data_IF_598490187143
#
_entry.id   IF_598490187143
#
_cell.length_a   1.000
_cell.length_b   1.000
_cell.length_c   1.000
_cell.angle_alpha   90.00
_cell.angle_beta   90.00
_cell.angle_gamma   90.00
#
_symmetry.space_group_name_H-M   'P 1'
#
loop_
_entity.id
_entity.type
_entity.pdbx_description
1 polymer ?
#
# COMPACT_ATOMS: atom_id res chain seq x y z
N UNK A 1 54.23 19.48 28.71
CA UNK A 1 54.42 18.78 28.27
C UNK A 1 53.55 17.81 27.62
N UNK A 2 53.65 18.79 26.52
CA UNK A 2 53.34 18.16 24.91
C UNK A 2 52.72 17.02 24.88
N UNK A 3 51.43 16.99 24.10
CA UNK A 3 50.94 16.08 23.03
C UNK A 3 49.53 16.39 22.51
N UNK A 4 50.15 17.51 21.25
CA UNK A 4 49.01 18.13 20.51
C UNK A 4 49.86 18.00 19.37
N UNK A 5 50.00 17.16 18.15
CA UNK A 5 50.21 17.05 16.92
C UNK A 5 49.85 15.87 16.32
N UNK A 6 49.01 15.02 15.74
CA UNK A 6 48.61 14.29 14.34
C UNK A 6 47.43 14.48 14.30
N UNK A 7 47.10 15.23 13.08
CA UNK A 7 45.27 14.78 12.65
C UNK A 7 45.70 15.90 11.15
N UNK A 8 46.45 16.29 10.39
CA UNK A 8 46.62 16.99 9.28
C UNK A 8 46.37 16.52 7.91
N UNK A 9 46.97 15.38 7.93
CA UNK A 9 47.51 14.68 7.05
C UNK A 9 46.34 13.83 5.78
N UNK A 10 45.46 13.64 6.48
CA UNK A 10 44.65 12.18 5.72
C UNK A 10 43.45 13.01 5.02
N UNK A 11 43.24 14.45 5.11
CA UNK A 11 41.84 14.74 3.82
C UNK A 11 42.84 14.70 2.67
N UNK A 12 43.72 14.60 1.82
CA UNK A 12 43.99 15.17 0.74
C UNK A 12 44.01 14.14 -0.17
N UNK A 13 44.10 12.31 0.13
CA UNK A 13 43.74 11.29 -0.67
C UNK A 13 42.54 11.01 -1.30
N UNK A 14 41.63 11.40 -0.80
CA UNK A 14 39.98 10.64 -1.66
C UNK A 14 40.06 11.58 -2.31
N UNK A 15 40.29 12.83 -2.75
CA UNK A 15 39.79 13.49 -4.02
C UNK A 15 40.15 12.70 -5.51
N UNK A 16 41.41 12.37 -5.28
CA UNK A 16 42.28 11.62 -6.45
C UNK A 16 41.90 10.50 -7.33
N UNK A 17 41.34 9.59 -5.94
CA UNK A 17 40.82 7.97 -6.27
C UNK A 17 39.15 7.69 -7.43
N UNK A 18 38.51 9.32 -7.09
CA UNK A 18 37.23 9.60 -7.92
C UNK A 18 37.29 9.87 -9.40
N UNK A 19 38.61 10.27 -9.78
CA UNK A 19 38.69 10.48 -11.26
C UNK A 19 39.22 9.77 -11.99
N UNK A 20 40.07 8.19 -11.91
CA UNK A 20 40.89 7.34 -11.89
C UNK A 20 39.99 6.00 -12.18
N UNK A 21 38.71 6.09 -12.20
CA UNK A 21 37.76 4.75 -12.76
C UNK A 21 36.69 5.22 -13.52
N UNK A 22 37.49 5.77 -15.25
CA UNK A 22 37.34 5.86 -16.32
C UNK A 22 37.64 4.02 -16.92
N UNK A 23 37.19 3.09 -15.76
CA UNK A 23 36.75 1.80 -16.81
C UNK A 23 36.05 2.29 -18.19
N UNK A 24 36.10 1.05 -19.17
CA UNK A 24 35.62 0.86 -20.11
C UNK A 24 34.02 1.00 -19.58
N UNK A 25 33.27 2.20 -20.20
CA UNK A 25 31.39 2.44 -19.90
C UNK A 25 30.88 1.08 -19.89
N UNK A 26 30.99 -0.01 -18.85
CA UNK A 26 29.86 -1.23 -18.97
C UNK A 26 28.28 -0.06 -19.17
N UNK A 27 28.09 -0.97 -20.25
CA UNK A 27 26.45 -0.37 -20.24
C UNK A 27 25.89 -0.43 -19.49
N UNK A 28 26.05 0.74 -18.31
CA UNK A 28 24.70 0.77 -17.60
C UNK A 28 23.33 1.38 -18.03
N UNK A 29 22.32 0.28 -17.80
CA UNK A 29 21.33 0.17 -18.46
C UNK A 29 20.68 1.82 -18.65
N UNK A 30 20.55 2.14 -19.92
CA UNK A 30 20.27 3.69 -20.03
C UNK A 30 18.77 4.22 -19.72
N UNK A 31 17.63 3.01 -19.38
CA UNK A 31 16.63 3.25 -18.65
C UNK A 31 17.05 2.58 -17.47
N UNK A 32 17.29 3.84 -16.47
CA UNK A 32 16.94 4.17 -15.26
C UNK A 32 15.41 4.64 -14.95
N UNK A 33 14.47 3.53 -14.60
CA UNK A 33 12.99 4.16 -14.05
C UNK A 33 13.72 4.56 -12.73
N UNK A 34 12.77 6.08 -12.21
CA UNK A 34 13.05 6.83 -11.40
C UNK A 34 11.83 5.67 -9.86
N UNK A 35 12.61 5.81 -8.88
CA UNK A 35 11.62 5.30 -7.92
C UNK A 35 10.42 5.85 -7.63
N UNK A 36 9.27 5.88 -8.42
CA UNK A 36 8.20 6.10 -8.37
C UNK A 36 7.30 5.61 -7.58
N UNK A 37 7.11 4.22 -7.42
CA UNK A 37 6.06 3.32 -6.90
C UNK A 37 6.44 3.36 -5.33
N UNK A 38 5.53 4.07 -4.14
CA UNK A 38 4.77 3.34 -3.22
C UNK A 38 3.89 2.39 -3.24
N UNK A 39 4.20 1.29 -3.54
CA UNK A 39 2.95 -0.12 -3.14
C UNK A 39 2.56 0.41 -2.02
N UNK A 40 1.23 0.40 -1.63
CA UNK A 40 0.55 0.32 0.07
C UNK A 40 0.83 -0.98 0.25
N UNK A 41 0.63 -0.98 1.73
CA UNK A 41 0.68 -2.35 2.24
C UNK A 41 -0.89 -2.73 2.26
N UNK A 42 -1.15 -4.08 2.77
CA UNK A 42 -2.30 -4.48 2.75
C UNK A 42 -3.34 -4.34 3.41
N UNK A 43 -3.15 -3.81 4.63
CA UNK A 43 -4.12 -3.55 5.66
C UNK A 43 -4.34 -2.03 6.06
N UNK A 44 -4.68 -1.12 4.80
CA UNK A 44 -4.89 0.15 5.02
C UNK A 44 -6.09 0.63 5.33
N UNK A 45 -7.47 0.04 5.00
CA UNK A 45 -8.76 0.95 5.28
C UNK A 45 -9.26 -0.30 5.41
N UNK A 46 -9.80 -0.09 7.15
CA UNK A 46 -10.71 -1.10 7.63
C UNK A 46 -12.27 -0.85 7.23
N UNK A 47 -12.97 -2.12 6.72
CA UNK A 47 -14.50 -1.64 6.91
C UNK A 47 -15.55 -1.99 8.05
N UNK A 48 -16.21 -1.00 8.44
CA UNK A 48 -17.33 -1.45 9.32
C UNK A 48 -17.41 -0.37 10.09
N UNK A 49 -18.72 -0.55 10.91
CA UNK A 49 -19.21 0.45 11.88
C UNK A 49 -18.23 0.25 13.17
N UNK A 50 -17.73 -0.45 14.05
CA UNK A 50 -16.86 -0.83 15.13
C UNK A 50 -15.66 -1.12 15.25
N UNK A 51 -15.65 -2.27 13.97
CA UNK A 51 -14.25 -2.86 13.19
C UNK A 51 -13.12 -1.88 12.70
N UNK A 52 -13.83 -0.83 11.71
CA UNK A 52 -13.06 -0.39 11.84
C UNK A 52 -12.49 0.78 13.03
N UNK A 53 -12.83 1.38 13.83
CA UNK A 53 -12.46 1.78 15.35
C UNK A 53 -11.99 0.54 16.07
N UNK A 54 -11.75 -0.25 16.14
CA UNK A 54 -10.94 -1.49 16.72
C UNK A 54 -9.80 -2.10 16.37
N UNK A 55 -9.67 -1.12 15.03
CA UNK A 55 -8.11 -1.62 14.21
C UNK A 55 -8.15 -2.79 12.96
N UNK A 56 -9.57 -2.96 13.21
CA UNK A 56 -9.87 -4.69 12.29
C UNK A 56 -9.92 -5.85 12.72
N UNK A 57 -9.47 -5.93 14.50
CA UNK A 57 -9.52 -7.24 15.12
C UNK A 57 -10.92 -7.48 15.17
N UNK A 58 -11.80 -8.31 14.07
CA UNK A 58 -12.88 -8.95 13.83
C UNK A 58 -12.73 -10.41 13.40
N UNK A 59 -11.88 -11.21 13.51
CA UNK A 59 -11.47 -12.53 13.39
C UNK A 59 -13.02 -13.41 13.29
N UNK A 60 -12.54 -13.76 14.77
CA UNK A 60 -13.50 -14.38 15.63
C UNK A 60 -14.90 -14.04 16.10
N UNK A 61 -15.05 -12.72 15.89
CA UNK A 61 -16.96 -12.04 16.71
C UNK A 61 -17.30 -11.09 15.18
N UNK A 62 -16.92 -11.44 14.19
CA UNK A 62 -17.46 -10.75 12.64
C UNK A 62 -18.96 -11.69 13.03
N UNK A 63 -19.20 -10.14 12.38
CA UNK A 63 -21.21 -10.56 12.15
C UNK A 63 -21.62 -9.40 11.26
N UNK A 64 -22.97 -9.80 10.47
CA UNK A 64 -23.24 -9.04 10.03
C UNK A 64 -22.67 -8.66 8.67
N UNK A 65 -23.05 -7.25 7.90
CA UNK A 65 -22.18 -7.35 6.95
C UNK A 65 -21.13 -6.78 6.99
N UNK A 66 -20.21 -6.64 7.58
CA UNK A 66 -18.74 -6.18 7.54
C UNK A 66 -18.07 -7.82 7.84
N UNK A 67 -19.10 -9.02 8.38
CA UNK A 67 -18.29 -10.21 8.31
C UNK A 67 -18.20 -10.98 6.90
N UNK A 68 -18.89 -9.76 5.57
CA UNK A 68 -18.30 -9.94 4.60
C UNK A 68 -16.80 -9.91 3.81
N UNK A 69 -16.51 -9.13 5.13
CA UNK A 69 -14.98 -8.63 4.71
C UNK A 69 -14.06 -9.85 5.49
N UNK A 70 -14.77 -9.82 6.83
CA UNK A 70 -13.46 -10.03 7.68
C UNK A 70 -13.45 -11.58 7.95
N UNK A 71 -14.44 -12.26 7.76
CA UNK A 71 -14.84 -13.83 8.60
C UNK A 71 -16.75 -13.79 7.50
N UNK A 72 -16.63 -14.74 6.52
CA UNK A 72 -17.68 -14.89 5.97
C UNK A 72 -18.88 -16.25 6.79
N UNK A 73 -18.27 -16.81 8.06
CA UNK A 73 -19.12 -17.53 8.72
C UNK A 73 -19.84 -16.71 9.94
N UNK A 74 -19.64 -15.23 9.71
CA UNK A 74 -20.08 -13.92 10.82
C UNK A 74 -21.59 -13.83 10.39
N UNK A 75 -21.89 -13.95 8.86
CA UNK A 75 -22.75 -13.94 8.47
C UNK A 75 -23.95 -14.84 8.88
N UNK A 76 -24.01 -16.08 9.38
CA UNK A 76 -24.40 -17.16 9.67
C UNK A 76 -25.93 -16.48 10.70
N UNK A 77 -25.26 -15.77 11.34
CA UNK A 77 -25.84 -15.25 12.83
C UNK A 77 -27.04 -14.27 12.26
N UNK A 78 -26.82 -13.17 11.17
CA UNK A 78 -27.77 -12.57 10.75
C UNK A 78 -29.39 -13.23 10.89
N UNK A 79 -30.31 -12.21 11.64
CA UNK A 79 -31.02 -12.48 11.70
C UNK A 79 -32.47 -11.81 10.34
N UNK A 80 -31.96 -10.56 10.71
CA UNK A 80 -32.74 -9.33 9.84
C UNK A 80 -31.58 -9.00 8.19
N UNK A 81 -32.46 -8.84 7.60
CA UNK A 81 -31.77 -7.91 6.79
C UNK A 81 -30.60 -6.64 6.47
N UNK A 82 -29.64 -6.63 6.77
CA UNK A 82 -28.72 -5.43 6.99
C UNK A 82 -28.10 -4.80 5.84
N UNK A 83 -28.30 -3.89 5.85
CA UNK A 83 -27.13 -2.97 4.68
C UNK A 83 -26.14 -2.22 5.67
N UNK A 84 -24.90 -2.13 5.29
CA UNK A 84 -23.74 -1.25 6.10
C UNK A 84 -23.07 -0.83 4.94
N UNK A 85 -23.13 0.66 4.86
CA UNK A 85 -21.53 1.76 4.07
C UNK A 85 -20.96 2.26 5.20
N UNK A 86 -19.64 2.51 5.13
CA UNK A 86 -18.46 3.12 5.87
C UNK A 86 -17.74 4.04 4.75
N UNK A 87 -17.21 4.89 5.35
CA UNK A 87 -15.82 5.98 4.43
C UNK A 87 -14.78 6.32 5.62
N UNK A 88 -14.05 6.28 4.88
CA UNK A 88 -12.51 6.91 5.85
C UNK A 88 -12.91 8.15 5.23
N UNK A 89 -12.95 9.46 5.99
CA UNK A 89 -13.10 10.83 5.57
C UNK A 89 -11.97 11.26 5.83
N UNK A 90 -11.55 12.25 5.47
CA UNK A 90 -10.25 12.98 5.54
C UNK A 90 -9.13 12.49 6.02
N UNK A 91 -8.16 12.47 5.04
CA UNK A 91 -6.96 11.97 5.12
C UNK A 91 -6.17 12.84 4.98
N UNK A 92 -5.16 12.61 6.23
CA UNK A 92 -3.93 14.27 6.04
C UNK A 92 -3.01 13.16 5.76
N UNK A 93 -2.15 13.18 5.01
CA UNK A 93 -1.33 12.35 5.23
C UNK A 93 0.22 13.21 5.04
N UNK A 94 1.68 13.40 5.83
CA UNK A 94 2.60 13.96 5.83
C UNK A 94 3.66 13.12 5.19
N UNK A 95 4.34 12.95 4.39
CA UNK A 95 5.65 12.35 3.86
C UNK A 95 6.57 13.43 4.33
N UNK A 96 7.54 13.13 5.27
CA UNK A 96 9.01 13.25 5.84
C UNK A 96 9.71 12.55 5.34
N UNK A 97 11.25 13.08 5.77
CA UNK A 97 12.36 12.70 5.59
C UNK A 97 13.43 13.41 5.36
N UNK A 98 14.59 12.78 5.90
CA UNK A 98 15.86 13.56 5.92
C UNK A 98 16.66 13.30 4.84
N UNK A 99 17.19 13.77 4.35
CA UNK A 99 18.54 14.23 3.38
C UNK A 99 17.62 15.18 2.25
N UNK A 100 16.40 16.00 2.44
CA UNK A 100 15.99 16.72 1.66
C UNK A 100 16.21 18.05 2.17
N UNK A 101 16.47 19.29 1.64
CA UNK A 101 16.62 20.32 1.84
C UNK A 101 15.14 21.16 1.99
N UNK A 102 14.13 20.69 1.09
CA UNK A 102 12.70 20.98 1.17
C UNK A 102 11.87 19.78 0.83
N UNK A 103 11.07 19.30 2.34
CA UNK A 103 10.12 18.52 1.85
C UNK A 103 8.54 19.75 1.71
N UNK A 104 7.87 19.45 1.08
CA UNK A 104 6.49 19.71 0.97
C UNK A 104 5.65 19.37 1.67
N UNK A 105 4.69 18.67 2.74
CA UNK A 105 3.94 17.68 3.26
C UNK A 105 2.76 18.53 2.33
N UNK A 106 2.49 17.29 1.94
CA UNK A 106 1.34 16.95 0.84
C UNK A 106 -0.08 16.68 1.34
N UNK A 107 -1.33 17.01 1.64
CA UNK A 107 -2.13 16.99 2.12
C UNK A 107 -3.29 16.72 1.28
N UNK A 108 -3.81 15.17 1.13
CA UNK A 108 -4.71 14.87 0.12
C UNK A 108 -5.66 15.10 1.41
N UNK A 109 -6.79 15.53 0.98
CA UNK A 109 -8.35 15.74 1.21
C UNK A 109 -9.01 14.72 0.69
N UNK A 110 -9.33 13.50 1.08
CA UNK A 110 -10.52 12.81 0.55
C UNK A 110 -11.25 12.07 1.19
N UNK A 111 -12.00 11.33 0.58
CA UNK A 111 -13.29 11.13 1.44
C UNK A 111 -13.26 9.52 0.66
N UNK A 112 -12.75 8.09 1.34
CA UNK A 112 -12.95 6.98 0.52
C UNK A 112 -14.03 6.16 0.87
N UNK A 113 -14.93 5.94 -0.11
CA UNK A 113 -15.40 4.49 0.80
C UNK A 113 -15.10 3.73 0.86
N UNK A 114 -15.17 2.90 2.09
CA UNK A 114 -14.24 1.83 2.36
C UNK A 114 -15.07 0.40 2.33
N UNK A 115 -16.42 0.42 2.22
CA UNK A 115 -17.49 -0.48 1.89
C UNK A 115 -19.01 -0.16 1.85
N UNK A 116 -19.34 -1.27 1.23
CA UNK A 116 -21.14 -1.06 1.04
C UNK A 116 -21.41 -3.09 1.24
N UNK A 117 -22.14 -3.29 1.98
CA UNK A 117 -22.45 -4.36 2.55
C UNK A 117 -23.99 -4.81 2.59
N UNK A 118 -24.29 -6.06 2.44
CA UNK A 118 -25.78 -6.39 2.23
C UNK A 118 -25.60 -7.45 2.97
N UNK A 119 -26.29 -7.91 3.77
CA UNK A 119 -26.50 -9.33 4.20
C UNK A 119 -28.05 -9.58 3.98
N UNK A 120 -29.20 -10.73 3.62
CA UNK A 120 -30.13 -11.14 3.33
C UNK A 120 -30.27 -12.11 4.53
N UNK A 121 -31.60 -11.86 5.17
CA UNK A 121 -32.03 -11.65 6.64
C UNK A 121 -33.49 -12.79 6.59
N UNK A 122 -33.42 -13.92 7.65
CA UNK A 122 -35.00 -14.60 7.21
C UNK A 122 -36.08 -14.65 6.23
N UNK A 123 -36.93 -12.80 6.31
CA UNK A 123 -37.61 -12.05 6.41
C UNK A 123 -37.52 -12.70 4.40
N UNK A 124 -36.44 -12.56 4.01
CA UNK A 124 -36.09 -12.69 2.35
C UNK A 124 -35.77 -13.85 2.05
N UNK A 125 -34.76 -14.56 2.47
CA UNK A 125 -34.31 -16.15 2.43
C UNK A 125 -34.95 -16.81 3.63
N UNK A 126 -35.69 -17.61 3.86
CA UNK A 126 -36.08 -18.65 4.65
C UNK A 126 -35.44 -19.77 4.60
N UNK A 127 -33.91 -19.72 5.00
CA UNK A 127 -33.23 -20.92 5.22
C UNK A 127 -32.99 -20.62 6.96
N UNK A 128 -32.96 -21.91 7.34
CA UNK A 128 -33.04 -21.81 8.84
C UNK A 128 -31.69 -21.36 9.57
N UNK A 129 -30.17 -22.10 8.96
CA UNK A 129 -29.18 -21.78 9.01
C UNK A 129 -27.68 -21.00 8.24
N UNK A 130 -28.60 -20.99 6.78
CA UNK A 130 -27.89 -20.46 5.94
C UNK A 130 -28.43 -18.75 6.08
N UNK A 131 -27.15 -17.97 5.40
CA UNK A 131 -27.36 -16.70 4.83
C UNK A 131 -26.56 -16.47 4.00
N UNK A 132 -26.76 -15.55 2.63
CA UNK A 132 -26.38 -15.16 2.10
C UNK A 132 -25.77 -13.81 1.97
N UNK A 133 -24.66 -12.78 1.65
CA UNK A 133 -24.52 -11.34 1.20
C UNK A 133 -23.57 -11.22 -0.01
N UNK A 134 -23.39 -9.88 0.07
CA UNK A 134 -23.02 -9.22 -0.99
C UNK A 134 -22.55 -7.78 -0.53
N UNK A 135 -20.60 -7.36 -0.98
CA UNK A 135 -20.22 -6.27 -0.74
C UNK A 135 -19.38 -6.20 -1.67
N UNK A 136 -18.95 -4.37 -1.96
CA UNK A 136 -17.68 -4.21 -1.93
C UNK A 136 -17.24 -3.59 -1.23
N UNK A 137 -15.74 -3.99 -0.97
CA UNK A 137 -14.94 -3.07 -0.11
C UNK A 137 -13.88 -2.66 -1.07
N UNK A 138 -13.30 -1.80 -0.12
CA UNK A 138 -11.82 -0.88 -0.87
C UNK A 138 -10.72 -1.12 0.20
N UNK A 139 -10.01 -2.25 0.40
CA UNK A 139 -9.33 -2.33 1.45
C UNK A 139 -7.71 -1.20 1.51
N UNK A 140 -7.67 -1.61 -0.18
CA UNK A 140 -6.18 -0.49 -0.56
C UNK A 140 -6.61 0.61 -1.17
N UNK A 141 -6.39 2.00 -0.40
CA UNK A 141 -6.78 3.11 -1.28
C UNK A 141 -4.94 3.74 -1.02
N UNK A 142 -4.70 4.43 -1.75
CA UNK A 142 -3.90 5.18 -2.21
C UNK A 142 -3.34 6.31 -3.01
N UNK A 143 -3.59 7.21 -2.52
CA UNK A 143 -3.27 8.53 -3.75
C UNK A 143 -2.16 9.59 -3.03
N UNK A 144 -0.86 9.50 -3.14
CA UNK A 144 0.21 10.45 -2.68
C UNK A 144 0.59 11.06 -3.66
N UNK A 145 1.16 12.59 -3.51
CA UNK A 145 1.70 13.22 -4.61
C UNK A 145 2.99 13.61 -3.59
N UNK A 146 4.55 13.74 -4.01
CA UNK A 146 5.33 13.98 -3.21
C UNK A 146 6.39 14.71 -3.93
N UNK A 147 6.93 16.07 -3.62
CA UNK A 147 8.10 17.20 -4.22
C UNK A 147 8.92 17.49 -2.74
N UNK A 148 10.00 16.93 -4.02
CA UNK A 148 11.16 16.79 -3.05
C UNK A 148 12.41 17.40 -3.62
N UNK A 149 13.75 18.05 -3.32
CA UNK A 149 14.44 19.10 -3.79
C UNK A 149 15.34 18.75 -2.54
N UNK A 150 16.88 18.88 -3.37
CA UNK A 150 18.42 18.73 -2.45
C UNK A 150 19.31 19.43 -3.38
N UNK A 151 20.17 20.23 -2.54
CA UNK A 151 21.26 20.80 -2.84
C UNK A 151 22.12 19.87 -1.97
N UNK A 152 22.64 18.93 -2.61
CA UNK A 152 23.57 18.03 -1.69
C UNK A 152 25.49 18.79 -1.88
N UNK A 153 25.53 19.88 -3.03
CA UNK A 153 26.59 20.57 -2.23
C UNK A 153 26.67 21.82 -3.89
N UNK A 154 27.43 22.82 -3.49
CA UNK A 154 27.37 23.68 -4.19
C UNK A 154 27.38 23.23 -6.12
N UNK A 155 26.79 23.92 -6.86
CA UNK A 155 26.59 23.85 -7.80
C UNK A 155 25.76 22.21 -8.53
N UNK A 156 25.37 21.89 -7.39
CA UNK A 156 24.75 20.11 -7.46
C UNK A 156 23.33 20.92 -6.87
N UNK A 157 22.36 20.50 -7.88
CA UNK A 157 20.40 20.39 -7.71
C UNK A 157 20.02 19.17 -8.18
N UNK A 158 18.78 18.67 -7.56
CA UNK A 158 17.84 17.48 -7.54
C UNK A 158 16.41 17.87 -6.93
N UNK A 159 15.53 17.76 -8.09
CA UNK A 159 14.21 17.68 -7.87
C UNK A 159 13.60 16.54 -8.28
N UNK A 160 12.92 16.42 -7.41
CA UNK A 160 12.13 14.72 -7.66
C UNK A 160 10.25 15.13 -7.71
N UNK A 161 9.30 14.51 -8.60
CA UNK A 161 8.15 15.14 -8.21
C UNK A 161 7.25 13.35 -8.18
N UNK A 162 6.53 12.99 -7.60
CA UNK A 162 6.07 11.74 -7.83
C UNK A 162 4.51 12.17 -7.96
N UNK A 163 3.66 11.50 -7.89
CA UNK A 163 2.36 11.11 -8.11
C UNK A 163 1.61 9.40 -8.34
N UNK A 164 1.03 9.15 -7.29
CA UNK A 164 0.91 8.08 -7.07
C UNK A 164 -0.57 7.56 -6.61
N UNK A 165 -1.09 6.44 -7.43
CA UNK A 165 -2.42 6.18 -7.32
C UNK A 165 -2.53 4.34 -7.03
N UNK A 166 -3.02 4.40 -5.89
CA UNK A 166 -3.29 2.55 -5.78
C UNK A 166 -4.49 2.22 -5.35
N UNK A 167 -5.30 1.69 -6.51
CA UNK A 167 -6.70 1.21 -5.54
C UNK A 167 -7.20 -0.23 -5.54
N UNK A 168 -7.29 -0.85 -4.82
CA UNK A 168 -7.94 -2.21 -4.69
C UNK A 168 -9.84 -1.80 -4.29
N UNK A 169 -10.38 -2.51 -5.38
CA UNK A 169 -11.99 -3.05 -5.04
C UNK A 169 -12.05 -4.22 -5.27
N UNK A 170 -13.10 -4.78 -4.17
CA UNK A 170 -13.08 -6.13 -4.01
C UNK A 170 -14.85 -6.48 -4.03
N UNK A 171 -15.30 -6.61 -5.00
CA UNK A 171 -16.80 -7.00 -4.88
C UNK A 171 -17.10 -8.63 -4.33
N UNK A 172 -17.79 -8.80 -3.65
CA UNK A 172 -17.66 -9.96 -2.99
C UNK A 172 -18.99 -10.54 -3.06
N UNK A 173 -19.41 -12.13 -2.88
CA UNK A 173 -20.92 -12.94 -2.87
C UNK A 173 -19.82 -13.61 -1.69
N UNK A 174 -20.94 -13.98 -1.06
CA UNK A 174 -20.39 -14.70 0.54
C UNK A 174 -21.99 -15.83 1.04
N UNK A 175 -21.63 -16.81 1.17
CA UNK A 175 -22.41 -17.64 2.21
C UNK A 175 -22.11 -18.10 3.54
N UNK A 176 -22.61 -18.00 4.38
CA UNK A 176 -22.62 -18.34 5.93
C UNK A 176 -23.79 -19.42 6.16
N UNK A 177 -23.03 -20.61 6.69
CA UNK A 177 -23.98 -21.60 7.82
C UNK A 177 -23.53 -21.83 9.09
N UNK A 178 -24.70 -21.44 9.82
CA UNK A 178 -24.33 -21.93 11.26
C UNK A 178 -24.40 -23.88 11.64
N UNK A 179 -23.68 -23.99 11.44
CA UNK A 179 -23.49 -25.74 11.66
C UNK A 179 -24.18 -26.16 12.90
N UNK A 180 -23.74 -25.48 13.67
CA UNK A 180 -24.04 -25.79 15.05
C UNK A 180 -24.55 -24.43 16.10
N UNK A 181 -24.51 -23.90 16.96
CA UNK A 181 -25.74 -23.07 18.21
C UNK A 181 -24.16 -22.33 18.72
N UNK A 182 -22.98 -22.75 18.25
CA UNK A 182 -21.76 -22.48 18.67
C UNK A 182 -20.36 -22.69 17.52
N UNK A 183 -20.73 -23.38 16.39
CA UNK A 183 -20.02 -22.96 15.39
C UNK A 183 -20.59 -22.98 14.14
N UNK A 184 -19.93 -22.32 13.34
CA UNK A 184 -20.09 -21.29 12.28
C UNK A 184 -19.11 -21.45 11.14
N UNK A 185 -19.59 -21.64 9.79
CA UNK A 185 -18.30 -21.76 8.51
C UNK A 185 -19.12 -20.83 7.41
N UNK A 186 -18.42 -20.21 6.80
CA UNK A 186 -18.55 -19.53 5.51
C UNK A 186 -17.59 -19.62 4.32
N UNK A 187 -17.83 -18.80 3.22
CA UNK A 187 -16.89 -19.17 1.80
C UNK A 187 -17.86 -18.20 0.90
N UNK A 188 -16.77 -17.58 0.72
CA UNK A 188 -16.87 -16.20 -0.38
C UNK A 188 -15.95 -16.51 -1.69
N UNK A 189 -16.61 -15.81 -2.83
CA UNK A 189 -15.75 -15.71 -3.90
C UNK A 189 -15.40 -14.05 -3.83
N UNK A 190 -14.44 -13.66 -4.29
CA UNK A 190 -13.83 -12.09 -4.57
C UNK A 190 -13.48 -12.03 -5.61
N UNK A 191 -13.91 -10.75 -6.16
CA UNK A 191 -13.25 -9.92 -7.58
C UNK A 191 -12.55 -8.88 -7.24
N UNK A 192 -10.83 -9.28 -6.97
CA UNK A 192 -10.43 -7.88 -6.48
C UNK A 192 -9.82 -7.32 -7.85
N UNK A 193 -10.35 -5.76 -8.18
CA UNK A 193 -10.54 -4.87 -9.20
C UNK A 193 -9.13 -4.40 -8.81
N UNK A 194 -8.10 -4.15 -8.97
CA UNK A 194 -6.65 -3.21 -8.51
C UNK A 194 -6.47 -2.33 -9.92
N UNK A 195 -6.25 -0.87 -9.74
CA UNK A 195 -5.84 -0.09 -10.69
C UNK A 195 -4.27 0.75 -9.77
N UNK A 196 -3.45 0.88 -11.47
CA UNK A 196 -2.53 1.86 -10.69
C UNK A 196 -2.12 2.68 -11.24
N UNK A 197 -1.80 3.71 -11.40
CA UNK A 197 -1.36 5.24 -11.78
C UNK A 197 -0.36 5.80 -11.49
N UNK A 198 0.75 6.13 -11.65
CA UNK A 198 2.13 6.55 -11.55
C UNK A 198 2.81 7.43 -11.76
N UNK A 199 3.04 8.56 -12.17
CA UNK A 199 3.99 9.26 -12.90
C UNK A 199 5.01 9.95 -11.76
N UNK A 200 6.27 9.84 -12.31
CA UNK A 200 7.54 10.60 -11.95
C UNK A 200 8.16 11.09 -12.33
N UNK A 201 9.03 12.39 -11.88
CA UNK A 201 9.57 13.32 -12.51
C UNK A 201 10.89 13.45 -11.94
N UNK A 202 12.01 13.54 -12.48
CA UNK A 202 13.57 13.17 -11.65
C UNK A 202 13.92 14.30 -12.62
N UNK A 203 14.44 15.20 -12.00
CA UNK A 203 15.46 16.49 -12.33
C UNK A 203 17.03 16.78 -11.73
N UNK A 204 17.85 16.22 -12.00
CA UNK A 204 19.30 16.72 -11.79
C UNK A 204 20.15 17.66 -12.27
N UNK A 205 20.77 18.42 -11.90
CA UNK A 205 22.07 19.31 -12.45
C UNK A 205 23.30 19.32 -12.02
N UNK A 206 24.05 19.34 -12.60
CA UNK A 206 25.45 19.66 -11.69
C UNK A 206 26.10 20.55 -12.44
N UNK A 207 26.53 21.68 -11.79
CA UNK A 207 27.18 22.84 -12.64
C UNK A 207 28.84 22.95 -11.98
N UNK A 208 29.70 22.83 -12.74
CA UNK A 208 31.52 23.31 -12.04
C UNK A 208 31.90 24.93 -12.90
N UNK A 209 32.58 24.95 -12.80
CA UNK A 209 33.38 26.30 -13.18
C UNK A 209 33.51 26.10 -14.54
N UNK A 210 33.74 24.79 -15.12
CA UNK A 210 34.19 24.12 -16.42
C UNK A 210 32.86 23.20 -17.50
N UNK A 211 31.77 22.89 -16.51
CA UNK A 211 30.80 22.15 -17.04
C UNK A 211 30.18 22.15 -16.22
N UNK A 212 28.33 21.78 -16.95
CA UNK A 212 27.28 21.80 -16.93
C UNK A 212 26.61 20.59 -17.25
N UNK A 213 26.36 19.66 -16.44
CA UNK A 213 25.31 18.70 -16.89
C UNK A 213 23.85 18.41 -16.12
N UNK A 214 22.66 18.22 -17.36
CA UNK A 214 21.57 17.89 -16.65
C UNK A 214 21.26 17.06 -16.86
N UNK A 215 20.57 15.89 -16.12
CA UNK A 215 19.18 15.11 -16.33
C UNK A 215 18.07 15.17 -16.30
N UNK A 216 17.03 14.92 -17.22
CA UNK A 216 15.56 14.73 -16.83
C UNK A 216 14.81 13.60 -16.98
N UNK A 217 14.31 12.60 -16.50
CA UNK A 217 13.45 11.61 -16.26
C UNK A 217 12.21 12.17 -16.14
N UNK A 218 11.21 11.48 -17.01
CA UNK A 218 9.66 11.19 -16.41
C UNK A 218 9.15 10.12 -17.03
N UNK A 219 8.76 9.01 -15.78
CA UNK A 219 8.08 8.39 -16.17
C UNK A 219 6.57 8.02 -15.77
N UNK A 220 5.72 7.46 -16.82
CA UNK A 220 4.10 7.04 -16.44
C UNK A 220 3.66 6.09 -16.59
N UNK A 221 3.46 5.67 -15.66
CA UNK A 221 3.08 4.27 -15.44
C UNK A 221 1.39 3.61 -15.18
N UNK A 222 0.63 3.33 -15.71
CA UNK A 222 -0.99 2.71 -16.20
C UNK A 222 -0.90 1.26 -15.47
N UNK A 223 -1.89 1.14 -15.13
CA UNK A 223 -1.89 -0.61 -15.01
C UNK A 223 -3.50 -1.03 -14.79
N UNK A 224 -4.42 -1.56 -14.48
CA UNK A 224 -4.95 -2.80 -14.11
C UNK A 224 -5.05 -3.84 -14.25
N UNK A 225 -5.68 -4.58 -13.08
CA UNK A 225 -5.84 -6.44 -13.21
C UNK A 225 -7.13 -6.57 -12.22
N UNK A 226 -7.60 -7.53 -13.43
CA UNK A 226 -8.90 -8.63 -12.57
C UNK A 226 -8.68 -9.48 -12.15
N UNK A 227 -8.53 -9.93 -10.78
CA UNK A 227 -8.71 -11.28 -9.89
C UNK A 227 -10.12 -12.20 -9.67
N UNK A 228 -9.86 -13.36 -9.43
CA UNK A 228 -10.84 -14.17 -8.94
C UNK A 228 -10.15 -14.49 -7.55
N UNK A 229 -10.36 -15.05 -5.98
CA UNK A 229 -9.90 -15.35 -5.34
C UNK A 229 -11.39 -15.77 -4.17
N UNK A 230 -11.13 -17.16 -3.63
CA UNK A 230 -12.24 -17.88 -2.87
C UNK A 230 -11.43 -17.60 -1.29
N UNK A 231 -12.66 -17.62 -0.52
CA UNK A 231 -12.60 -16.89 0.96
C UNK A 231 -12.90 -18.37 2.09
N UNK A 232 -12.65 -19.23 3.01
CA UNK A 232 -13.17 -19.65 3.61
C UNK A 232 -12.73 -19.14 4.96
N UNK A 233 -14.04 -19.34 6.01
CA UNK A 233 -13.97 -18.90 7.13
C UNK A 233 -14.49 -19.41 8.04
N UNK A 234 -14.20 -19.85 9.64
CA UNK A 234 -14.73 -20.21 10.64
C UNK A 234 -14.91 -19.23 11.91
N UNK A 235 -15.91 -19.66 12.75
CA UNK A 235 -16.36 -19.12 14.08
C UNK A 235 -16.46 -20.05 14.66
N UNK A 236 -15.85 -20.27 16.33
CA UNK A 236 -16.12 -21.15 16.91
C UNK A 236 -16.41 -20.16 18.57
N UNK A 237 -17.87 -20.55 18.80
CA UNK A 237 -17.80 -20.00 20.65
C UNK A 237 -17.62 -21.08 21.50
N UNK A 238 -16.53 -20.96 21.65
CA UNK A 238 -15.94 -22.35 22.98
C UNK A 238 -16.17 -21.74 24.27
N UNK A 239 -16.96 -20.54 24.68
CA UNK A 239 -17.47 -20.49 26.28
C UNK A 239 -18.08 -19.09 25.94
N UNK A 240 -19.17 -18.59 26.47
CA UNK A 240 -20.44 -17.40 27.07
C UNK A 240 -18.66 -16.23 26.61
N UNK A 241 -17.59 -16.13 27.11
CA UNK A 241 -16.53 -15.37 27.43
C UNK A 241 -15.67 -15.47 26.36
N UNK A 242 -15.40 -16.55 25.56
CA UNK A 242 -14.44 -16.83 24.23
C UNK A 242 -15.03 -17.10 23.52
N UNK A 243 -14.65 -16.42 22.10
CA UNK A 243 -14.53 -17.00 20.64
C UNK A 243 -13.18 -17.18 20.18
N UNK A 244 -13.50 -17.84 19.19
CA UNK A 244 -11.89 -17.86 18.14
C UNK A 244 -12.45 -18.43 16.42
N UNK A 245 -11.72 -17.33 15.90
CA UNK A 245 -12.04 -16.92 14.51
C UNK A 245 -11.17 -17.91 13.67
N UNK A 246 -10.93 -17.44 12.44
CA UNK A 246 -10.16 -18.43 11.50
C UNK A 246 -10.63 -18.10 9.90
N UNK A 247 -9.82 -17.39 9.07
CA UNK A 247 -9.98 -17.36 7.84
C UNK A 247 -8.91 -17.39 7.27
N UNK A 248 -9.20 -17.95 5.29
CA UNK A 248 -7.94 -18.47 4.26
C UNK A 248 -8.36 -17.68 3.12
N UNK A 249 -7.63 -16.92 3.04
CA UNK A 249 -8.07 -16.62 1.31
C UNK A 249 -6.95 -17.23 0.63
N UNK A 250 -7.50 -17.50 -0.89
CA UNK A 250 -6.40 -18.00 -1.88
C UNK A 250 -5.73 -17.28 -2.35
N UNK A 251 -4.52 -17.23 -3.16
CA UNK A 251 -4.25 -16.45 -4.07
C UNK A 251 -5.27 -16.07 -4.93
N UNK A 252 -4.33 -14.77 -6.20
CA UNK A 252 -5.62 -13.89 -6.93
C UNK A 252 -5.29 -14.70 -7.96
N UNK A 253 -6.72 -15.53 -8.24
CA UNK A 253 -6.09 -15.57 -10.11
C UNK A 253 -6.61 -14.95 -10.65
N UNK A 254 -5.60 -14.20 -11.89
CA UNK A 254 -5.83 -13.45 -13.26
C UNK A 254 -7.03 -13.96 -13.86
N UNK A 255 -7.85 -12.92 -13.80
CA UNK A 255 -8.83 -12.73 -14.63
C UNK A 255 -8.62 -12.17 -16.58
N UNK A 256 -8.25 -10.59 -15.77
CA UNK A 256 -7.92 -10.14 -16.94
C UNK A 256 -6.93 -9.03 -16.45
N UNK A 257 -5.55 -8.56 -17.24
CA UNK A 257 -5.06 -7.47 -16.93
C UNK A 257 -4.79 -6.55 -18.04
N UNK A 258 -3.97 -5.39 -17.99
CA UNK A 258 -3.21 -4.49 -18.85
C UNK A 258 -3.15 -3.33 -18.42
N UNK A 259 -1.87 -2.62 -19.33
CA UNK A 259 -1.44 -1.15 -18.67
C UNK A 259 -0.68 -0.30 -20.15
N UNK A 260 -0.36 0.23 -19.58
CA UNK A 260 0.37 1.35 -20.27
C UNK A 260 1.64 1.65 -19.76
N UNK A 261 3.12 2.01 -20.40
CA UNK A 261 4.33 2.72 -19.81
C UNK A 261 4.54 4.07 -20.62
N UNK A 262 5.39 4.35 -20.51
CA UNK A 262 6.05 5.80 -21.14
C UNK A 262 7.23 6.32 -20.28
N UNK A 263 8.46 6.22 -20.81
CA UNK A 263 9.10 7.00 -19.99
C UNK A 263 10.60 7.78 -21.27
N UNK A 264 10.82 8.78 -20.61
CA UNK A 264 11.56 10.02 -21.19
C UNK A 264 12.65 9.82 -20.43
N UNK A 265 14.15 9.83 -20.90
CA UNK A 265 15.26 10.32 -20.05
C UNK A 265 15.69 11.17 -21.55
N UNK A 266 16.07 12.17 -20.72
CA UNK A 266 17.22 13.12 -21.31
C UNK A 266 18.33 13.47 -20.33
N UNK A 267 19.70 12.87 -21.19
CA UNK A 267 20.88 13.58 -20.32
C UNK A 267 21.60 14.71 -21.26
N UNK A 268 21.74 15.84 -20.61
CA UNK A 268 23.14 16.61 -20.65
C UNK A 268 24.31 16.78 -20.64
N UNK A 269 25.53 16.46 -21.47
CA UNK A 269 26.71 16.19 -21.17
C UNK A 269 27.76 17.47 -21.67
N UNK A 270 28.94 17.82 -21.53
CA UNK A 270 29.71 18.79 -21.68
C UNK A 270 29.81 18.59 -24.06
N UNK A 271 29.86 17.29 -23.90
CA UNK A 271 29.97 16.43 -25.34
C UNK A 271 28.93 16.56 -26.20
N UNK A 272 27.56 16.33 -26.08
CA UNK A 272 26.42 16.38 -26.25
C UNK A 272 25.43 15.67 -25.33
N UNK A 273 24.00 15.23 -25.63
CA UNK A 273 23.26 15.17 -25.13
C UNK A 273 22.70 13.58 -25.97
N UNK A 274 21.99 12.59 -24.88
CA UNK A 274 21.50 11.49 -24.83
C UNK A 274 20.23 11.57 -24.29
N UNK A 275 19.45 11.33 -25.63
CA UNK A 275 17.76 10.93 -25.06
C UNK A 275 17.42 9.60 -25.59
N UNK A 276 16.57 9.13 -24.79
CA UNK A 276 16.10 8.06 -24.73
C UNK A 276 14.38 8.12 -24.27
N UNK A 277 13.79 7.57 -25.26
CA UNK A 277 12.51 7.84 -25.28
C UNK A 277 11.29 6.37 -25.20
N UNK A 278 10.75 6.14 -24.55
CA UNK A 278 9.67 4.54 -24.88
C UNK A 278 8.48 4.81 -24.43
N UNK A 279 7.97 4.24 -25.11
CA UNK A 279 6.22 4.32 -25.14
C UNK A 279 5.64 2.93 -25.51
N UNK A 280 4.61 2.78 -24.93
CA UNK A 280 3.60 1.11 -24.69
C UNK A 280 2.36 1.65 -24.51
N UNK A 281 1.37 2.03 -25.08
CA UNK A 281 0.22 1.83 -24.61
C UNK A 281 -0.39 0.69 -24.33
N UNK A 282 -0.28 -0.31 -24.60
CA UNK A 282 -0.80 -1.67 -24.39
C UNK A 282 0.36 -2.89 -23.66
N UNK A 283 1.11 -2.33 -22.59
CA UNK A 283 2.26 -3.18 -21.47
C UNK A 283 1.38 -3.86 -21.26
N UNK A 284 2.06 -4.89 -20.91
CA UNK A 284 1.86 -6.11 -19.84
C UNK A 284 1.82 -5.70 -18.44
N UNK A 285 0.71 -5.52 -17.72
CA UNK A 285 0.97 -5.23 -15.76
C UNK A 285 0.18 -6.70 -15.83
N UNK A 286 0.60 -6.86 -14.70
CA UNK A 286 0.40 -8.28 -13.61
C UNK A 286 0.65 -7.34 -12.41
N UNK A 287 -0.60 -7.70 -11.55
CA UNK A 287 -0.40 -7.11 -10.16
C UNK A 287 -0.77 -8.91 -9.33
N UNK A 288 0.14 -9.70 -8.66
CA UNK A 288 -0.39 -10.66 -8.04
C UNK A 288 -0.86 -10.77 -6.28
N UNK A 289 -2.21 -11.15 -6.10
CA UNK A 289 -2.72 -10.75 -4.59
C UNK A 289 -2.10 -12.34 -3.87
N UNK A 290 -1.14 -12.24 -3.00
CA UNK A 290 -1.24 -13.32 -2.28
C UNK A 290 -2.05 -14.05 -1.57
N UNK A 291 -1.64 -15.33 -0.89
CA UNK A 291 -2.63 -15.91 -0.01
C UNK A 291 -2.35 -15.24 1.32
N UNK A 292 -3.59 -15.34 1.90
CA UNK A 292 -3.80 -14.40 3.22
C UNK A 292 -4.03 -15.52 4.34
N UNK A 293 -3.52 -15.57 5.49
CA UNK A 293 -4.38 -16.39 6.96
C UNK A 293 -4.50 -15.88 7.54
N UNK A 294 -5.49 -15.61 8.53
CA UNK A 294 -5.87 -14.60 9.28
C UNK A 294 -6.35 -15.74 11.15
N UNK A 295 -5.63 -15.67 11.98
CA UNK A 295 -6.71 -16.11 13.36
C UNK A 295 -7.26 -15.05 14.18
N UNK A 296 -8.24 -15.23 14.87
CA UNK A 296 -8.58 -14.66 16.18
C UNK A 296 -8.88 -14.77 17.49
N UNK A 297 -8.65 -14.43 18.42
CA UNK A 297 -9.07 -14.54 19.55
C UNK A 297 -10.27 -13.72 20.06
N UNK A 298 -11.69 -13.59 20.53
CA UNK A 298 -12.23 -12.52 21.06
C UNK A 298 -12.43 -12.78 22.54
N UNK A 299 -12.56 -12.27 23.14
CA UNK A 299 -12.96 -11.98 25.00
C UNK A 299 -13.55 -10.98 25.05
N UNK A 300 -15.25 -11.71 25.93
CA UNK A 300 -15.96 -10.82 26.46
C UNK A 300 -16.26 -10.84 27.71
N UNK A 301 -16.02 -9.77 28.71
CA UNK A 301 -16.40 -9.79 30.18
C UNK A 301 -17.59 -8.80 30.51
N UNK A 302 -18.68 -9.18 31.23
CA UNK A 302 -19.74 -7.85 30.80
C UNK A 302 -20.11 -7.47 29.60
N UNK A 303 -19.40 -5.80 29.99
CA UNK A 303 -19.85 -4.64 28.89
C UNK A 303 -18.51 -4.80 28.06
N UNK A 304 -17.51 -5.07 29.02
CA UNK A 304 -16.04 -4.48 28.09
C UNK A 304 -15.69 -6.39 27.33
N UNK A 305 -15.13 -5.91 25.95
CA UNK A 305 -14.82 -7.24 25.47
C UNK A 305 -13.38 -6.33 24.39
N UNK A 306 -12.36 -7.28 23.89
CA UNK A 306 -11.13 -7.09 23.13
C UNK A 306 -11.53 -8.54 22.33
N UNK A 307 -10.56 -8.20 20.91
CA UNK A 307 -9.96 -9.27 20.30
C UNK A 307 -8.46 -9.00 19.78
N UNK A 308 -8.12 -10.18 19.84
CA UNK A 308 -6.22 -9.54 18.74
C UNK A 308 -6.45 -11.08 17.81
N UNK A 309 -6.15 -10.14 16.98
CA UNK A 309 -5.99 -11.21 15.74
C UNK A 309 -4.09 -11.13 15.24
N UNK A 310 -4.14 -12.55 13.92
CA UNK A 310 -3.02 -12.25 14.12
C UNK A 310 -3.51 -12.73 12.02
N UNK A 311 -2.74 -11.71 11.01
CA UNK A 311 -3.26 -11.97 9.74
C UNK A 311 -1.67 -12.04 9.45
N UNK A 312 -1.26 -13.27 8.51
CA UNK A 312 -0.17 -13.27 7.75
C UNK A 312 -0.32 -13.42 6.36
N UNK A 313 0.27 -12.87 5.73
CA UNK A 313 0.24 -12.82 3.87
C UNK A 313 1.69 -13.44 3.42
N UNK A 314 1.51 -14.19 2.37
CA UNK A 314 2.89 -15.18 1.62
C UNK A 314 3.59 -14.63 0.81
N UNK A 315 4.61 -14.48 0.54
CA UNK A 315 5.66 -13.28 -0.33
C UNK A 315 4.77 -14.23 -1.83
N UNK A 316 5.77 -13.43 -2.48
CA UNK A 316 5.59 -14.10 -3.91
C UNK A 316 6.98 -14.18 -4.56
N UNK A 317 7.03 -15.00 -5.31
CA UNK A 317 8.33 -15.01 -6.39
C UNK A 317 8.43 -13.80 -7.22
N UNK A 318 9.85 -13.36 -7.33
CA UNK A 318 9.85 -12.25 -8.49
C UNK A 318 9.28 -12.63 -9.62
N UNK A 319 8.91 -11.17 -10.22
CA UNK A 319 7.78 -11.52 -11.95
C UNK A 319 7.92 -9.55 -11.98
N UNK A 320 7.60 -9.94 -13.14
CA UNK A 320 7.15 -8.53 -13.85
C UNK A 320 6.38 -8.14 -13.90
N UNK A 321 6.12 -6.94 -13.02
CA UNK A 321 4.82 -6.03 -12.81
C UNK A 321 4.14 -5.46 -14.40
N UNK A 322 5.45 -5.20 -14.81
CA UNK A 322 4.85 -4.26 -16.34
C UNK A 322 6.19 -4.82 -17.18
N UNK A 323 5.86 -5.58 -18.51
CA UNK A 323 6.33 -5.85 -19.39
C UNK A 323 6.22 -5.28 -20.90
N UNK A 324 6.95 -5.13 -21.60
CA UNK A 324 6.65 -4.93 -23.16
C UNK A 324 7.48 -5.71 -24.21
N UNK A 325 7.11 -6.03 -25.27
CA UNK A 325 7.87 -6.43 -26.25
C UNK A 325 8.47 -4.93 -27.15
N UNK A 326 7.85 -3.87 -26.89
CA UNK A 326 8.11 -2.76 -27.51
C UNK A 326 9.93 -2.48 -27.31
N UNK A 327 10.29 -1.59 -28.23
CA UNK A 327 11.74 -0.96 -27.93
C UNK A 327 12.26 0.85 -27.80
N UNK A 328 12.83 1.02 -26.74
CA UNK A 328 13.34 2.26 -26.68
C UNK A 328 14.01 2.97 -27.82
N UNK A 329 13.11 4.03 -28.06
CA UNK A 329 14.31 4.83 -29.35
C UNK A 329 15.94 5.65 -28.48
N UNK A 330 17.07 5.77 -28.63
CA UNK A 330 18.15 5.79 -28.17
C UNK A 330 18.31 6.94 -29.30
N UNK A 331 18.61 8.53 -28.77
CA UNK A 331 19.57 9.15 -29.46
C UNK A 331 20.52 10.01 -29.07
N UNK A 332 21.99 9.49 -29.83
CA UNK A 332 22.92 9.95 -28.85
C UNK A 332 23.57 11.09 -29.70
N UNK A 333 24.57 11.91 -28.84
CA UNK A 333 25.25 12.93 -30.24
C UNK A 333 26.71 12.92 -29.29
N UNK A 334 26.72 12.01 -28.57
CA UNK A 334 28.41 12.40 -27.38
C UNK A 334 29.32 11.96 -28.12
N UNK A 335 28.77 11.58 -29.34
CA UNK A 335 30.22 11.10 -30.01
C UNK A 335 31.11 11.98 -31.17
N UNK A 336 30.22 13.56 -31.13
CA UNK A 336 30.14 14.28 -31.95
C UNK A 336 29.48 13.86 -33.44
N UNK A 337 28.48 12.92 -33.28
CA UNK A 337 27.83 12.62 -34.59
C UNK A 337 26.55 12.01 -33.78
N UNK A 338 25.50 12.36 -34.51
CA UNK A 338 24.10 11.74 -34.23
C UNK A 338 23.99 10.38 -34.42
N UNK A 339 23.69 9.52 -33.14
CA UNK A 339 23.79 7.84 -33.40
C UNK A 339 22.21 7.72 -33.00
N UNK A 340 21.59 7.03 -33.52
CA UNK A 340 20.06 6.44 -33.28
C UNK A 340 20.26 5.01 -33.32
N UNK A 341 19.97 4.42 -31.79
CA UNK A 341 19.51 2.68 -31.50
C UNK A 341 18.66 2.29 -31.10
N UNK A 342 18.29 0.81 -30.72
CA UNK A 342 17.48 0.74 -29.95
C UNK A 342 17.55 -0.06 -28.58
N UNK A 343 16.57 0.11 -27.59
CA UNK A 343 17.01 -0.34 -26.26
C UNK A 343 15.82 -1.42 -26.34
N UNK A 344 16.03 -2.99 -25.78
CA UNK A 344 14.87 -3.10 -25.36
C UNK A 344 14.27 -3.23 -23.55
N UNK A 345 13.15 -2.93 -23.67
CA UNK A 345 12.21 -2.72 -22.43
C UNK A 345 12.91 -3.14 -20.96
N UNK A 346 13.61 -3.00 -19.94
CA UNK A 346 14.02 -3.59 -18.78
C UNK A 346 13.44 -4.48 -18.54
N UNK A 347 11.94 -4.51 -18.38
CA UNK A 347 11.08 -4.81 -17.17
C UNK A 347 11.23 -4.07 -15.93
N UNK A 348 9.83 -3.92 -15.72
CA UNK A 348 9.46 -3.81 -13.91
C UNK A 348 9.32 -4.88 -13.07
N UNK A 349 10.37 -5.22 -12.67
CA UNK A 349 10.46 -6.24 -11.70
C UNK A 349 9.20 -5.77 -10.04
N UNK A 350 8.64 -6.95 -9.78
CA UNK A 350 8.04 -6.88 -8.16
C UNK A 350 8.14 -8.24 -7.73
N UNK A 351 8.44 -8.48 -6.18
CA UNK A 351 8.28 -9.18 -5.17
C UNK A 351 8.02 -8.91 -4.15
N UNK A 352 6.82 -9.58 -3.49
CA UNK A 352 6.24 -9.13 -2.30
C UNK A 352 7.55 -10.04 -1.53
N UNK A 353 7.61 -9.94 -0.08
CA UNK A 353 8.18 -10.56 1.04
C UNK A 353 6.53 -10.84 1.90
N UNK A 354 7.35 -12.38 2.42
CA UNK A 354 5.86 -12.54 3.47
C UNK A 354 5.95 -11.20 4.70
N UNK A 355 4.27 -11.23 5.15
CA UNK A 355 4.33 -10.34 6.22
C UNK A 355 3.34 -10.67 7.10
N UNK A 356 3.72 -10.55 8.16
CA UNK A 356 3.24 -11.15 9.95
C UNK A 356 2.64 -9.17 10.86
N UNK A 357 0.74 -9.05 10.22
CA UNK A 357 0.53 -8.38 10.89
C UNK A 357 -0.42 -8.35 11.78
N UNK A 358 -0.38 -7.64 13.23
CA UNK A 358 -1.33 -7.78 14.05
C UNK A 358 -2.49 -6.56 14.69
N UNK A 359 -3.37 -7.09 15.10
CA UNK A 359 -4.45 -6.31 15.08
C UNK A 359 -4.62 -6.56 16.74
N UNK A 360 -5.22 -5.40 17.79
CA UNK A 360 -5.85 -5.46 18.83
C UNK A 360 -7.45 -4.30 19.08
N UNK A 361 -8.44 -4.84 19.63
CA UNK A 361 -9.49 -4.60 19.18
C UNK A 361 -9.88 -4.29 20.68
N UNK A 362 -10.88 -3.30 21.08
CA UNK A 362 -10.93 -2.95 22.50
C UNK A 362 -12.25 -2.48 22.63
N UNK A 363 -13.25 -2.83 23.24
CA UNK A 363 -14.59 -1.93 23.03
C UNK A 363 -15.44 -1.92 24.72
N UNK A 364 -16.25 -1.01 24.88
CA UNK A 364 -17.11 -0.79 26.35
C UNK A 364 -18.64 -0.36 25.73
N UNK A 365 -18.89 -1.35 25.95
CA UNK A 365 -20.55 -1.05 25.71
C UNK A 365 -21.15 -0.35 27.08
N UNK A 366 -21.29 1.07 27.17
CA UNK A 366 -22.12 1.87 28.59
C UNK A 366 -23.56 1.40 28.29
N UNK A 367 -23.82 1.39 27.68
CA UNK A 367 -25.05 0.69 27.69
C UNK A 367 -25.53 -0.30 25.92
N UNK A 368 -26.83 -0.45 25.61
CA UNK A 368 -27.28 -1.03 24.38
C UNK A 368 -27.38 -0.24 23.47
N UNK A 369 -27.02 1.16 23.19
CA UNK A 369 -27.50 1.84 22.37
C UNK A 369 -26.04 2.71 22.13
N UNK A 370 -24.66 2.53 23.09
CA UNK A 370 -24.06 3.53 22.93
C UNK A 370 -22.75 2.61 22.99
N UNK A 371 -21.66 2.29 22.54
CA UNK A 371 -20.31 1.49 22.62
C UNK A 371 -19.06 2.55 22.21
N UNK A 372 -17.91 2.44 23.40
CA UNK A 372 -16.74 3.53 23.26
C UNK A 372 -15.92 2.06 22.67
N UNK A 373 -15.36 1.64 21.54
CA UNK A 373 -14.34 1.47 20.91
C UNK A 373 -12.80 1.94 20.76
N UNK A 374 -11.79 1.07 20.66
CA UNK A 374 -10.35 1.53 20.02
C UNK A 374 -9.64 0.22 20.08
N UNK A 375 -8.68 0.99 19.04
CA UNK A 375 -8.06 -0.37 18.47
C UNK A 375 -6.41 -0.04 17.71
N UNK A 376 -5.62 -0.87 18.00
CA UNK A 376 -4.41 -0.74 17.26
C UNK A 376 -3.70 -1.68 16.13
N UNK A 377 -2.93 -1.48 15.90
CA UNK A 377 -2.45 -2.52 14.09
C UNK A 377 -1.02 -2.19 13.99
N UNK A 378 -0.91 -2.98 13.69
CA UNK A 378 0.86 -3.05 12.39
C UNK A 378 0.27 -3.86 11.22
N UNK A 379 1.06 -3.14 10.46
CA UNK A 379 1.14 -3.17 8.77
C UNK A 379 1.92 -2.90 8.04
N UNK A 380 2.84 -4.48 8.02
CA UNK A 380 4.17 -4.33 7.99
C UNK A 380 4.04 -4.06 6.24
N UNK A 381 5.34 -3.69 4.90
CA UNK A 381 5.16 -3.48 4.13
C UNK A 381 5.27 -5.13 3.58
N UNK A 382 4.82 -4.60 2.26
CA UNK A 382 5.43 -6.55 1.68
C UNK A 382 6.67 -5.96 0.40
N UNK A 383 6.87 -5.14 0.24
CA UNK A 383 7.78 -4.35 -0.59
C UNK A 383 9.39 -4.96 -0.11
N UNK A 384 9.68 -5.88 -1.21
CA UNK A 384 11.58 -6.26 -1.08
C UNK A 384 12.12 -5.45 -1.25
N UNK A 385 13.16 -4.56 -0.23
CA UNK A 385 14.17 -4.36 -0.77
C UNK A 385 15.22 -4.33 -2.10
N UNK A 386 15.07 -5.48 -2.39
CA UNK A 386 16.10 -6.32 -3.47
C UNK A 386 15.22 -5.75 -5.57
N UNK A 387 13.78 -5.43 -5.20
CA UNK A 387 12.88 -4.57 -6.07
C UNK A 387 13.20 -3.47 -6.28
N UNK A 388 14.43 -2.84 -6.94
CA UNK A 388 14.44 -1.08 -6.14
C UNK A 388 13.32 -0.44 -6.88
N UNK A 389 12.39 -0.65 -7.35
CA UNK A 389 11.04 0.08 -7.76
C UNK A 389 10.31 0.94 -6.44
N UNK A 390 10.51 -0.21 -5.63
CA UNK A 390 9.34 0.36 -4.45
C UNK A 390 10.05 0.46 -3.44
N UNK A 391 9.41 0.82 -2.72
CA UNK A 391 9.76 1.90 -0.86
C UNK A 391 8.98 1.06 0.11
N UNK A 392 9.72 0.57 1.12
CA UNK A 392 9.49 -0.12 2.48
C UNK A 392 8.76 0.83 3.33
N UNK A 393 7.46 0.67 4.19
CA UNK A 393 6.91 1.70 5.17
C UNK A 393 6.34 0.66 5.96
N UNK A 394 6.86 0.84 7.08
CA UNK A 394 6.52 -0.22 7.91
C UNK A 394 5.55 0.30 8.97
N UNK A 395 4.13 0.42 8.99
CA UNK A 395 2.89 1.16 9.90
C UNK A 395 2.52 0.26 10.77
N UNK A 396 2.45 1.51 11.77
CA UNK A 396 1.51 1.01 13.16
C UNK A 396 0.82 2.31 13.43
N UNK A 397 -1.04 1.42 13.72
CA UNK A 397 -1.95 2.65 13.45
C UNK A 397 -2.66 2.55 14.94
N UNK A 398 -3.35 3.29 15.19
CA UNK A 398 -4.36 3.80 16.44
C UNK A 398 -5.74 4.12 15.84
N UNK A 399 -6.55 3.92 16.47
CA UNK A 399 -8.05 4.47 16.28
C UNK A 399 -8.99 4.56 17.15
N UNK A 400 -9.62 5.30 17.45
CA UNK A 400 -10.67 5.25 18.54
C UNK A 400 -12.30 5.81 18.06
N UNK A 401 -13.24 5.72 18.66
CA UNK A 401 -14.49 6.34 18.59
C UNK A 401 -15.32 6.15 18.82
N UNK A 402 -17.13 6.05 18.98
CA UNK A 402 -17.76 6.08 19.55
C UNK A 402 -19.12 5.33 18.35
N UNK A 403 -19.71 4.63 18.92
CA UNK A 403 -21.18 3.72 18.24
C UNK A 403 -22.76 3.80 18.87
N UNK A 404 -23.22 4.43 17.86
CA UNK A 404 -24.56 4.19 18.95
C UNK A 404 -25.80 4.19 17.91
N UNK A 405 -26.74 3.15 18.07
CA UNK A 405 -27.88 2.92 18.02
C UNK A 405 -28.92 3.25 18.36
N UNK A 406 -29.97 3.84 17.36
CA UNK A 406 -31.42 4.94 17.31
C UNK A 406 -32.26 3.66 16.71
N UNK A 407 -33.00 3.11 17.18
CA UNK A 407 -33.91 2.33 16.32
C UNK A 407 -33.62 1.02 15.48
N UNK A 408 -33.38 1.58 14.49
CA UNK A 408 -32.94 0.60 13.35
C UNK A 408 -31.69 0.97 12.91
N UNK A 409 -31.19 2.08 13.20
CA UNK A 409 -30.24 2.92 12.82
C UNK A 409 -28.73 2.57 14.08
N UNK A 410 -27.47 2.18 13.91
CA UNK A 410 -26.42 2.17 14.14
C UNK A 410 -25.64 2.96 13.10
N UNK A 411 -24.89 4.11 14.15
CA UNK A 411 -23.84 4.89 13.20
C UNK A 411 -22.55 4.82 13.87
N UNK A 412 -21.72 4.86 13.50
CA UNK A 412 -20.19 5.44 14.19
C UNK A 412 -19.55 6.66 13.56
N UNK A 413 -18.72 7.41 14.49
CA UNK A 413 -17.61 8.26 14.59
C UNK A 413 -15.99 8.02 15.05
N UNK A 414 -15.40 8.33 14.63
CA UNK A 414 -14.04 7.90 15.16
C UNK A 414 -12.88 9.10 14.25
N UNK A 415 -11.95 8.48 15.07
CA UNK A 415 -10.17 9.38 14.61
C UNK A 415 -9.15 8.05 14.71
N UNK A 416 -8.57 8.48 13.33
CA UNK A 416 -6.90 7.43 13.11
C UNK A 416 -5.80 8.17 13.57
N UNK A 417 -5.32 7.23 13.49
CA UNK A 417 -3.56 8.32 13.60
C UNK A 417 -2.82 7.10 13.02
N UNK A 418 -2.00 7.22 12.39
CA UNK A 418 -1.05 5.82 11.50
C UNK A 418 0.70 6.82 11.79
N UNK A 419 1.40 6.18 12.07
CA UNK A 419 2.54 6.41 11.94
C UNK A 419 3.61 5.60 11.52
N UNK A 420 4.93 5.63 10.28
CA UNK A 420 5.88 4.62 9.65
C UNK A 420 6.94 5.52 9.14
N UNK A 421 7.81 4.21 9.19
CA UNK A 421 9.24 4.57 8.76
C UNK A 421 9.91 4.02 7.62
N UNK A 422 10.54 4.17 7.04
CA UNK A 422 11.43 3.20 6.48
C UNK A 422 12.69 4.16 5.73
N UNK A 423 13.63 3.21 5.54
CA UNK A 423 14.47 3.59 5.58
C UNK A 423 15.40 3.18 4.35
N UNK A 424 15.38 4.03 3.41
CA UNK A 424 15.66 3.51 2.09
C UNK A 424 16.77 4.97 1.35
N UNK A 425 17.60 4.19 -0.10
CA UNK A 425 18.04 5.20 -1.05
C UNK A 425 16.83 6.05 -1.67
N UNK A 426 16.52 7.19 -1.65
CA UNK A 426 15.63 8.13 -2.25
C UNK A 426 15.72 7.88 -3.84
N UNK A 427 17.22 7.77 -4.05
CA UNK A 427 17.33 8.09 -5.30
C UNK A 427 18.03 6.70 -5.81
N UNK A 428 17.68 6.74 -7.00
CA UNK A 428 18.35 5.47 -7.74
C UNK A 428 20.12 5.75 -8.23
N UNK A 429 20.37 3.80 -7.75
CA UNK A 429 22.47 4.24 -8.27
C UNK A 429 21.99 4.65 -9.86
N UNK A 430 23.13 5.18 -9.75
CA UNK A 430 23.44 5.92 -11.11
C UNK A 430 22.87 7.41 -11.58
N UNK A 431 22.38 7.86 -10.48
CA UNK A 431 22.54 9.43 -10.26
C UNK A 431 23.87 9.84 -9.33
N UNK A 432 24.96 10.94 -10.05
CA UNK A 432 25.81 10.88 -9.16
C UNK A 432 25.69 11.85 -7.89
N UNK A 433 24.94 11.66 -7.20
CA UNK A 433 24.67 12.29 -5.98
C UNK A 433 25.23 11.54 -4.28
N UNK A 434 25.89 11.47 -3.86
CA UNK A 434 26.43 10.74 -2.79
C UNK A 434 25.23 10.44 -1.78
N UNK A 435 25.22 9.61 -1.74
CA UNK A 435 23.56 8.29 -1.49
C UNK A 435 23.92 8.91 0.15
N UNK A 436 22.92 9.99 0.87
CA UNK A 436 22.65 9.85 2.16
C UNK A 436 21.74 9.48 2.14
N UNK A 437 21.40 7.82 3.07
CA UNK A 437 20.33 7.08 3.31
C UNK A 437 19.35 7.78 3.33
N UNK A 438 18.46 8.18 2.77
CA UNK A 438 17.18 8.87 2.94
C UNK A 438 15.95 8.40 3.80
N UNK A 439 15.40 8.80 5.55
CA UNK A 439 14.55 8.34 5.94
C UNK A 439 13.75 8.84 5.74
N UNK A 440 12.35 8.01 4.94
CA UNK A 440 11.11 8.39 4.68
C UNK A 440 9.95 7.75 6.01
N UNK A 441 9.35 8.99 6.66
CA UNK A 441 8.69 9.16 7.37
C UNK A 441 7.31 9.20 6.82
N UNK A 442 6.34 8.55 7.24
CA UNK A 442 4.87 8.57 6.56
C UNK A 442 3.99 8.92 8.36
N UNK A 443 3.27 10.07 8.15
CA UNK A 443 1.86 10.36 9.36
C UNK A 443 0.63 10.77 8.77
N UNK A 444 -0.64 9.57 8.91
CA UNK A 444 -1.56 10.07 8.37
C UNK A 444 -2.66 10.09 9.53
N UNK A 445 -3.72 10.79 9.26
CA UNK A 445 -4.37 11.41 10.47
C UNK A 445 -5.44 10.96 9.52
N UNK A 446 -6.79 10.45 10.17
CA UNK A 446 -8.06 10.55 8.90
C UNK A 446 -9.23 10.26 10.61
N UNK A 447 -10.80 10.77 10.11
CA UNK A 447 -11.40 10.90 10.37
C UNK A 447 -12.68 9.33 9.76
N UNK A 448 -13.31 8.36 10.58
CA UNK A 448 -14.03 7.08 10.49
C UNK A 448 -15.79 7.23 10.37
N UNK A 449 -15.94 7.17 9.66
CA UNK A 449 -17.53 7.16 9.51
C UNK A 449 -18.31 5.79 9.12
N UNK A 450 -19.37 5.45 9.95
CA UNK A 450 -19.86 4.37 8.98
C UNK A 450 -21.38 4.18 9.42
N UNK A 451 -22.60 4.21 8.53
CA UNK A 451 -23.78 3.92 9.04
C UNK A 451 -23.95 2.35 8.34
N UNK A 452 -24.90 1.73 9.51
CA UNK A 452 -25.81 0.13 9.73
C UNK A 452 -27.21 0.86 9.43
N UNK A 453 -28.06 -0.16 8.89
CA UNK A 453 -29.07 0.08 8.59
C UNK A 453 -29.91 -1.66 8.96
N UNK A 454 -30.70 -1.78 9.46
CA UNK A 454 -31.39 -3.71 9.59
C UNK A 454 -32.75 -2.79 9.20
N UNK A 455 -33.23 -3.97 8.75
CA UNK A 455 -34.82 -4.13 8.21
C UNK A 455 -35.83 -4.43 8.85
#
# INVERSE_FOLDING_TARGET
MNERNASVVSRGWVLLAVMAVAGPASAQSDFVIPPTLLLPNYDRVYPGLTEALEGGAFVARAKAAPALFYNPAGIATTNRTVLNASAQGYQLTTLGGTGFSQSSPVSSFETVPSFIGLVLGREVIDWERVRIGFAVAQPIHWDQSAVAGSVPAEGQRVSYAVHSTFNTLVPTFSIGWAAADNFRAGGSIEFPYTTINDTGKLSGEITTTTSSQATLRTLSAGGSSLQVRAVAGVQWDLASWLSLGATYRTPGLKIKDGGSFLYEGLTNLNVGTRHVFFQDPSADFEYRLPMEASLGAAFQFGPFGFEVDVRWHDGTHRYMLFNSQQTARVVDTTSGSVVTSELAFPGVFYRARQTWNGSLGLHLDLSKSFTISAGSYLDYSPADPETAVFRRVDLIGFRAGVAFVIGKLSASLGAGWEHGNGNDDLFPTGVPIPGEAATITLDTFSLLFSISFGF
#
